data_IF_183841320582
#
_entry.id   IF_183841320582
#
_cell.length_a   1.000
_cell.length_b   1.000
_cell.length_c   1.000
_cell.angle_alpha   90.00
_cell.angle_beta   90.00
_cell.angle_gamma   90.00
#
_symmetry.space_group_name_H-M   'P 1'
#
loop_
_entity.id
_entity.type
_entity.pdbx_description
1 polymer ?
#
# COMPACT_ATOMS: atom_id res chain seq x y z
N UNK A 1 -16.62 6.13 -9.95
CA UNK A 1 -15.10 6.05 -9.96
C UNK A 1 -14.83 4.15 -9.46
N UNK A 2 -14.03 3.97 -10.33
CA UNK A 2 -13.15 2.55 -10.02
C UNK A 2 -12.68 2.30 -8.81
N UNK A 3 -12.24 1.45 -8.07
CA UNK A 3 -11.38 1.43 -6.99
C UNK A 3 -9.61 1.08 -7.58
N UNK A 4 -9.08 1.37 -6.81
CA UNK A 4 -7.83 1.02 -7.76
C UNK A 4 -7.66 -0.51 -7.79
N UNK A 5 -6.61 -0.52 -8.23
CA UNK A 5 -6.46 -2.46 -9.02
C UNK A 5 -5.22 -2.96 -7.81
N UNK A 6 -5.39 -3.92 -7.80
CA UNK A 6 -4.34 -4.56 -6.57
C UNK A 6 -3.39 -4.48 -7.40
N UNK A 7 -3.08 -4.51 -8.14
CA UNK A 7 -1.60 -3.91 -9.23
C UNK A 7 -1.18 -2.50 -8.66
N UNK A 8 -1.79 -1.79 -8.66
CA UNK A 8 -1.75 -0.38 -8.84
C UNK A 8 -1.33 -0.13 -6.96
N UNK A 9 -1.90 -0.74 -6.08
CA UNK A 9 -1.81 -0.95 -4.18
C UNK A 9 -0.80 -1.68 -4.26
N UNK A 10 -0.28 -2.84 -5.22
CA UNK A 10 1.11 -3.69 -5.07
C UNK A 10 2.52 -2.74 -5.45
N UNK A 11 2.22 -2.15 -6.16
CA UNK A 11 3.33 -1.40 -6.99
C UNK A 11 3.36 -0.08 -5.92
N UNK A 12 2.86 0.71 -5.57
CA UNK A 12 2.79 1.80 -4.39
C UNK A 12 3.56 0.82 -2.71
N UNK A 13 2.87 -0.09 -2.92
CA UNK A 13 3.95 -0.60 -1.37
C UNK A 13 5.05 -1.01 -1.87
N UNK A 14 5.25 -1.54 -3.21
CA UNK A 14 6.63 -2.08 -3.05
C UNK A 14 7.89 -0.52 -3.56
N UNK A 15 7.25 0.34 -3.95
CA UNK A 15 7.98 1.71 -3.95
C UNK A 15 8.12 1.99 -2.41
N UNK A 16 7.12 2.14 -1.79
CA UNK A 16 7.29 2.51 -0.51
C UNK A 16 8.16 1.94 0.20
N UNK A 17 8.64 0.08 0.27
CA UNK A 17 9.75 -0.32 0.63
C UNK A 17 10.66 -0.06 0.17
N UNK A 18 10.59 0.13 -1.29
CA UNK A 18 11.98 0.86 -1.71
C UNK A 18 12.53 2.09 -0.90
N UNK A 19 11.25 2.78 -0.93
CA UNK A 19 11.69 4.35 -0.45
C UNK A 19 12.56 4.02 1.10
N UNK A 20 11.67 3.27 1.90
CA UNK A 20 12.58 3.37 3.45
C UNK A 20 13.67 2.89 3.52
N UNK A 21 13.89 1.96 2.90
CA UNK A 21 15.81 1.57 2.70
C UNK A 21 16.90 2.47 2.12
N UNK A 22 15.99 3.84 1.25
CA UNK A 22 16.85 4.46 1.30
C UNK A 22 17.03 5.72 2.52
N UNK A 23 16.67 5.62 3.46
CA UNK A 23 16.39 6.65 4.06
C UNK A 23 16.40 8.22 3.89
N UNK A 24 15.68 8.41 2.60
CA UNK A 24 15.21 9.54 2.33
C UNK A 24 14.07 9.79 2.80
N UNK A 25 13.71 11.08 3.52
CA UNK A 25 12.70 10.99 4.10
C UNK A 25 11.03 11.90 3.27
N UNK A 26 11.60 12.33 1.99
CA UNK A 26 11.08 13.23 1.15
C UNK A 26 10.73 12.07 0.25
N UNK A 27 11.37 11.21 -0.08
CA UNK A 27 10.80 9.81 -1.18
C UNK A 27 10.52 8.86 0.02
N UNK A 28 10.21 8.99 1.47
CA UNK A 28 9.64 8.13 2.03
C UNK A 28 8.37 8.76 2.09
N UNK A 29 8.16 9.85 2.14
CA UNK A 29 6.55 11.10 2.53
C UNK A 29 6.04 10.60 1.41
N UNK A 30 7.01 10.81 -0.37
CA UNK A 30 5.94 10.44 -0.81
C UNK A 30 5.11 9.04 -1.50
N UNK A 31 5.88 8.16 -1.31
CA UNK A 31 5.61 7.30 -1.21
C UNK A 31 4.78 6.59 -0.43
N UNK A 32 4.44 7.49 0.91
CA UNK A 32 3.51 6.67 2.19
C UNK A 32 2.23 7.26 1.65
N UNK A 33 2.03 8.72 1.30
CA UNK A 33 1.18 9.61 0.70
C UNK A 33 0.49 8.71 -0.19
N UNK A 34 1.05 7.83 -1.13
CA UNK A 34 0.40 7.38 -2.51
C UNK A 34 -0.25 6.20 -2.01
N UNK A 35 0.14 5.52 -1.18
CA UNK A 35 0.08 4.50 -0.47
C UNK A 35 -1.37 4.40 0.39
N UNK A 36 -1.73 5.70 1.14
CA UNK A 36 -2.30 6.35 1.52
C UNK A 36 -3.48 7.13 0.90
N UNK A 37 -3.47 7.39 0.18
CA UNK A 37 -4.12 8.08 -1.09
C UNK A 37 -4.86 6.52 -1.82
N UNK A 38 -4.38 5.32 -1.99
CA UNK A 38 -4.93 4.09 -2.89
C UNK A 38 -5.22 3.44 -1.24
N UNK A 39 -5.00 3.80 0.11
CA UNK A 39 -5.76 2.78 1.02
C UNK A 39 -7.01 3.60 0.87
N UNK A 40 -7.55 5.09 0.71
CA UNK A 40 -8.53 5.54 0.95
C UNK A 40 -9.68 5.35 -0.20
N UNK A 41 -9.05 4.80 -1.45
CA UNK A 41 -9.92 4.98 -2.37
C UNK A 41 -10.52 3.53 -2.30
N UNK A 42 -10.02 2.43 -1.41
CA UNK A 42 -10.50 0.84 -1.29
C UNK A 42 -11.83 0.89 -1.12
N UNK A 43 -12.70 0.25 -1.57
CA UNK A 43 -14.13 -0.24 -1.97
C UNK A 43 -14.67 -1.21 -0.70
N UNK A 44 -15.34 -1.37 -0.58
CA UNK A 44 -16.21 -2.29 0.64
C UNK A 44 -15.86 -3.72 0.05
N UNK A 45 -15.15 -3.98 -1.39
CA UNK A 45 -15.15 -4.87 -2.42
C UNK A 45 -13.78 -5.81 -1.55
N UNK A 46 -12.67 -4.61 -0.81
CA UNK A 46 -11.36 -4.84 -0.40
C UNK A 46 -11.42 -5.91 0.42
N UNK A 47 -10.44 -6.85 0.11
CA UNK A 47 -9.94 -7.82 1.18
C UNK A 47 -9.84 -7.51 2.70
N UNK A 48 -10.24 -7.96 3.61
CA UNK A 48 -10.58 -7.42 4.97
C UNK A 48 -9.58 -7.69 5.42
N UNK A 49 -8.22 -8.61 4.79
CA UNK A 49 -7.18 -8.65 5.50
C UNK A 49 -6.36 -7.45 5.28
N UNK A 50 -6.48 -7.08 3.58
CA UNK A 50 -5.48 -6.21 3.81
C UNK A 50 -5.86 -4.49 4.23
N UNK A 51 -7.06 -4.25 4.28
CA UNK A 51 -7.69 -3.84 4.79
C UNK A 51 -6.91 -3.08 6.77
N UNK A 52 -7.36 -4.91 7.06
CA UNK A 52 -6.76 -4.63 8.89
C UNK A 52 -4.81 -4.40 8.49
N UNK A 53 -4.25 -4.78 7.78
CA UNK A 53 -2.89 -4.41 7.59
C UNK A 53 -2.83 -3.42 7.34
N UNK A 54 -3.50 -2.47 6.67
CA UNK A 54 -3.15 -0.89 6.01
C UNK A 54 -3.27 -0.09 7.07
N UNK A 55 -4.62 -0.58 8.02
CA UNK A 55 -4.85 -0.25 9.17
C UNK A 55 -3.93 0.16 10.28
N UNK A 56 -3.65 -0.43 10.44
CA UNK A 56 -2.41 -1.40 11.35
C UNK A 56 -0.88 -1.08 10.89
N UNK A 57 -0.59 -0.51 9.38
CA UNK A 57 0.79 0.18 8.76
C UNK A 57 1.17 -0.74 8.90
N UNK A 58 1.41 -2.22 8.46
CA UNK A 58 2.06 -3.75 8.36
C UNK A 58 2.36 -3.86 6.62
N UNK A 59 2.46 -2.44 6.62
CA UNK A 59 2.99 -2.38 4.93
C UNK A 59 3.47 -3.77 4.04
N UNK A 60 4.72 -4.17 4.99
CA UNK A 60 4.99 -5.41 4.16
C UNK A 60 3.91 -6.96 4.48
N UNK A 61 3.64 -7.27 5.34
CA UNK A 61 2.46 -7.81 5.36
C UNK A 61 1.11 -7.52 4.31
N UNK A 62 0.89 -6.19 4.02
CA UNK A 62 0.32 -6.14 2.94
C UNK A 62 0.58 -6.70 1.61
N UNK A 63 2.05 -5.84 1.36
CA UNK A 63 2.12 -6.25 0.16
C UNK A 63 2.85 -7.86 -0.18
N UNK A 64 3.04 -8.60 1.08
CA UNK A 64 3.15 -10.39 1.28
C UNK A 64 1.83 -10.88 0.36
N UNK A 65 0.68 -10.37 1.44
CA UNK A 65 -0.63 -10.51 0.94
C UNK A 65 -0.81 -10.33 -0.42
N UNK A 66 -0.35 -9.33 -1.21
CA UNK A 66 -0.99 -8.99 -2.05
C UNK A 66 -0.55 -9.87 -3.46
N UNK A 67 1.30 -10.00 -3.51
CA UNK A 67 2.00 -11.02 -3.59
C UNK A 67 1.31 -12.04 -3.52
N UNK A 68 0.61 -12.72 -2.56
CA UNK A 68 0.21 -13.86 -2.94
C UNK A 68 -1.32 -14.42 -3.05
N UNK A 69 -1.78 -13.86 -4.12
CA UNK A 69 -2.51 -13.76 -5.05
C UNK A 69 -2.20 -14.19 -6.17
#
# INVERSE_FOLDING_TARGET
MSSPSVSELRDALTAFMAASATRDSVEIGTALNRVLELEHQLGPDAPERLRHFLERRSYQKALDFLNSL
#
